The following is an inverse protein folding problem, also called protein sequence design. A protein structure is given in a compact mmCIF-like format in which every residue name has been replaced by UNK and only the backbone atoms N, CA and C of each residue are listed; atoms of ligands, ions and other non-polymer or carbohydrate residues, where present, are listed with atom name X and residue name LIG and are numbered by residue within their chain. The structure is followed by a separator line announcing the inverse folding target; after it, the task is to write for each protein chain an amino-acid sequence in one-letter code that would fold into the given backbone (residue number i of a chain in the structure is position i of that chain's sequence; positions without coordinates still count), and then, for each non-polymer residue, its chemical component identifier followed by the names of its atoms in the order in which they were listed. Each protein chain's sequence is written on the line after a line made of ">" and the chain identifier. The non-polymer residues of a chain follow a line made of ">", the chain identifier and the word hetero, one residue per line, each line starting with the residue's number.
data_IF_312837071148
#
_entry.id   IF_312837071148
#
_cell.length_a   1.000
_cell.length_b   1.000
_cell.length_c   1.000
_cell.angle_alpha   90.00
_cell.angle_beta   90.00
_cell.angle_gamma   90.00
#
_symmetry.space_group_name_H-M   'P 1'
#
loop_
_entity.id
_entity.type
_entity.pdbx_description
1 polymer ?
#
# COMPACT_ATOMS: atom_id res chain seq x y z
N UNK A 1 -0.43 -20.80 2.26
CA UNK A 1 0.31 -18.65 2.34
C UNK A 1 0.12 -18.50 1.09
N UNK A 2 -0.85 -17.39 1.01
CA UNK A 2 -1.91 -16.52 -0.31
C UNK A 2 -0.47 -15.76 -0.60
N UNK A 3 0.32 -16.17 -1.81
CA UNK A 3 0.83 -14.83 -2.55
C UNK A 3 0.08 -14.18 -3.04
N UNK A 4 -1.01 -13.17 -2.31
CA UNK A 4 -1.79 -11.98 -2.22
C UNK A 4 -0.90 -10.64 -3.27
N UNK A 5 0.55 -10.30 -2.57
CA UNK A 5 1.23 -9.76 -3.07
C UNK A 5 2.64 -10.14 -4.49
N UNK A 6 1.79 -10.99 -5.19
CA UNK A 6 2.98 -11.27 -5.96
C UNK A 6 3.21 -10.16 -7.21
N UNK A 7 4.19 -9.63 -7.10
CA UNK A 7 4.74 -8.11 -7.90
C UNK A 7 4.21 -8.59 -9.90
N UNK A 8 3.83 -9.24 -10.15
CA UNK A 8 3.49 -10.08 -11.27
C UNK A 8 1.72 -9.26 -11.45
N UNK A 9 0.88 -9.77 -10.51
CA UNK A 9 -0.31 -9.39 -10.23
C UNK A 9 -0.47 -8.50 -10.06
N UNK A 10 0.12 -6.94 -9.34
CA UNK A 10 0.54 -6.20 -8.95
C UNK A 10 0.43 -5.32 -9.91
N UNK A 11 1.68 -5.73 -10.98
CA UNK A 11 2.05 -4.43 -12.57
C UNK A 11 1.15 -4.34 -12.92
N UNK A 12 1.58 -2.80 -13.21
CA UNK A 12 0.33 -2.16 -13.90
C UNK A 12 -1.17 -2.39 -13.37
N UNK A 13 -1.80 -2.47 -12.36
CA UNK A 13 -2.91 -2.22 -11.92
C UNK A 13 -2.68 -0.69 -11.10
N UNK A 14 -3.51 -0.17 -11.08
CA UNK A 14 -3.87 0.70 -9.54
C UNK A 14 -3.93 0.31 -9.25
N UNK A 15 -3.74 0.63 -7.44
CA UNK A 15 -3.61 0.30 -6.08
C UNK A 15 -4.83 0.27 -5.52
N UNK A 16 -6.19 1.46 -5.98
CA UNK A 16 -7.50 1.64 -5.75
C UNK A 16 -7.82 0.11 -6.30
N UNK A 17 -7.54 0.04 -7.44
CA UNK A 17 -8.35 -1.71 -7.64
C UNK A 17 -7.72 -2.49 -7.44
N UNK A 18 -6.76 -2.50 -7.23
CA UNK A 18 -5.99 -3.69 -5.66
C UNK A 18 -6.28 -4.70 -4.65
N UNK A 19 -6.57 -3.28 -3.53
CA UNK A 19 -7.53 -2.88 -2.81
C UNK A 19 -8.71 -3.26 -2.61
N UNK A 20 -9.60 -3.17 -3.11
CA UNK A 20 -11.03 -3.53 -3.84
C UNK A 20 -10.70 -5.24 -4.17
N UNK A 21 -9.97 -5.79 -5.31
CA UNK A 21 -9.58 -7.04 -5.37
C UNK A 21 -9.05 -8.05 -3.85
N UNK A 22 -8.40 -7.29 -3.22
CA UNK A 22 -8.27 -7.85 -1.59
C UNK A 22 -9.85 -7.64 -0.76
N UNK A 23 -10.06 -6.35 -0.82
CA UNK A 23 -11.43 -6.86 -0.22
C UNK A 23 -12.06 -7.79 -0.60
N UNK A 24 -12.38 -7.58 -1.93
CA UNK A 24 -13.41 -8.65 -2.28
C UNK A 24 -12.99 -10.48 -2.00
N UNK A 25 -11.89 -10.95 -2.32
CA UNK A 25 -10.96 -11.68 -1.69
C UNK A 25 -11.04 -12.05 -0.09
N UNK A 26 -10.89 -11.02 0.52
CA UNK A 26 -11.32 -11.07 2.07
C UNK A 26 -12.79 -11.73 2.57
N UNK A 27 -13.81 -10.75 1.77
CA UNK A 27 -15.09 -11.14 2.27
C UNK A 27 -15.53 -12.32 2.08
N UNK A 28 -15.00 -13.19 0.54
CA UNK A 28 -15.27 -14.20 0.27
C UNK A 28 -14.28 -15.75 1.33
N UNK A 29 -13.54 -15.06 1.56
CA UNK A 29 -12.72 -16.03 2.97
C UNK A 29 -13.57 -15.81 4.26
N UNK A 30 -14.21 -15.04 4.03
CA UNK A 30 -15.02 -14.15 5.86
C UNK A 30 -13.41 -14.09 6.68
N UNK A 31 -12.69 -13.39 6.20
CA UNK A 31 -11.45 -12.74 6.91
C UNK A 31 -12.04 -11.07 7.14
N UNK A 32 -11.43 -11.19 8.83
CA UNK A 32 -11.39 -9.12 8.82
C UNK A 32 -10.73 -8.63 7.83
N UNK A 33 -10.95 -7.63 7.35
CA UNK A 33 -9.89 -6.37 6.13
C UNK A 33 -8.81 -5.95 7.65
N UNK A 34 -8.95 -5.67 8.95
CA UNK A 34 -8.05 -5.41 9.31
C UNK A 34 -6.77 -6.27 9.99
N UNK A 35 -7.18 -7.55 9.75
CA UNK A 35 -6.10 -8.53 9.61
C UNK A 35 -4.91 -8.14 8.83
N UNK A 36 -5.93 -7.75 7.05
CA UNK A 36 -4.68 -7.40 6.25
C UNK A 36 -3.86 -6.40 6.90
N UNK A 37 -3.69 -5.71 7.37
CA UNK A 37 -3.01 -4.45 8.09
C UNK A 37 -2.25 -4.77 8.54
N UNK A 38 -2.72 -6.07 10.06
CA UNK A 38 -1.87 -6.58 10.88
C UNK A 38 -1.05 -7.22 10.55
N UNK A 39 -1.10 -7.89 9.16
CA UNK A 39 -0.30 -8.82 8.62
C UNK A 39 0.67 -8.19 7.93
N UNK A 40 0.17 -6.95 7.44
CA UNK A 40 1.05 -6.08 6.26
C UNK A 40 2.12 -5.72 7.53
N UNK A 41 1.30 -4.99 8.71
CA UNK A 41 2.72 -4.32 9.89
C UNK A 41 3.53 -5.74 10.46
N UNK A 42 3.37 -6.55 10.24
CA UNK A 42 4.15 -7.73 11.26
C UNK A 42 5.27 -8.45 9.89
N UNK A 43 5.05 -8.21 8.57
CA UNK A 43 5.56 -8.51 8.11
C UNK A 43 6.41 -7.21 6.99
N UNK A 44 6.56 -6.05 7.74
CA UNK A 44 6.69 -4.69 7.00
C UNK A 44 8.29 -4.96 6.24
N UNK A 45 8.75 -5.47 6.99
CA UNK A 45 10.46 -5.77 6.03
C UNK A 45 10.80 -6.91 5.58
N UNK A 46 9.75 -7.73 5.27
CA UNK A 46 10.00 -8.90 4.19
C UNK A 46 9.82 -8.45 2.90
N UNK A 47 9.02 -7.68 2.30
CA UNK A 47 8.79 -7.11 1.04
C UNK A 47 8.25 -6.00 0.39
N UNK A 48 9.06 -5.25 -0.52
CA UNK A 48 8.88 -3.83 -0.36
C UNK A 48 7.41 -3.74 -0.86
N UNK A 49 6.41 -4.61 -1.95
CA UNK A 49 5.20 -5.17 -2.23
C UNK A 49 4.10 -4.34 -0.61
N UNK A 50 4.50 -4.60 0.44
CA UNK A 50 3.31 -4.86 1.61
C UNK A 50 3.79 -3.48 2.44
N UNK A 51 4.69 -3.03 2.05
CA UNK A 51 4.78 -1.29 2.54
C UNK A 51 4.13 0.01 1.68
N UNK A 52 3.65 -0.90 0.31
CA UNK A 52 3.11 0.02 -1.02
C UNK A 52 1.60 -0.07 -0.75
N UNK A 53 1.17 -1.53 -0.29
CA UNK A 53 -0.21 -1.56 0.11
C UNK A 53 -0.33 -1.12 1.27
N UNK A 54 0.52 -1.05 2.20
CA UNK A 54 0.25 -0.53 3.35
C UNK A 54 -0.01 1.22 3.23
N UNK A 55 0.49 1.78 2.91
CA UNK A 55 0.68 3.37 2.03
C UNK A 55 -0.40 3.55 1.16
N UNK A 56 -0.58 2.89 0.84
CA UNK A 56 -1.98 2.85 -0.35
C UNK A 56 -3.44 2.87 0.65
N UNK A 57 -3.14 2.10 1.65
CA UNK A 57 -4.35 1.79 3.15
C UNK A 57 -4.53 3.20 3.66
N UNK A 58 -3.58 3.74 3.59
CA UNK A 58 -3.17 4.95 4.78
C UNK A 58 -3.67 6.15 3.51
N UNK A 59 -3.20 6.31 2.65
CA UNK A 59 -3.58 6.86 1.32
C UNK A 59 -5.23 7.37 0.95
N UNK A 60 -5.63 6.28 1.25
CA UNK A 60 -7.21 5.82 0.50
C UNK A 60 -8.45 5.97 1.79
N UNK A 61 -7.52 6.14 3.15
CA UNK A 61 -8.18 5.77 4.53
C UNK A 61 -9.14 4.16 4.30
N UNK A 62 -8.29 3.28 3.91
CA UNK A 62 -9.04 1.92 3.75
C UNK A 62 -8.70 0.95 4.61
N UNK A 63 -9.85 0.53 5.17
CA UNK A 63 -9.61 -0.07 6.64
C UNK A 63 -8.93 0.58 7.73
N UNK A 64 -7.88 1.53 7.46
CA UNK A 64 -7.06 2.87 8.59
C UNK A 64 -7.94 4.04 8.39
N UNK A 65 -7.43 5.27 9.43
CA UNK A 65 -7.79 5.90 9.47
C UNK A 65 -6.52 6.67 7.78
N UNK A 66 -7.07 7.87 6.82
CA UNK A 66 -5.91 8.67 6.21
C UNK A 66 -5.11 9.27 7.19
N UNK A 67 -3.53 9.08 6.81
CA UNK A 67 -2.38 9.65 7.09
C UNK A 67 -1.49 9.80 5.96
N UNK A 68 -1.44 10.91 5.57
CA UNK A 68 -0.41 11.36 4.29
C UNK A 68 1.32 11.13 5.29
N UNK A 69 1.11 11.37 6.68
CA UNK A 69 2.60 10.91 7.10
C UNK A 69 3.03 9.78 7.06
N UNK A 70 1.93 8.75 7.23
CA UNK A 70 2.64 7.40 7.44
C UNK A 70 2.51 6.92 6.02
N UNK A 71 1.55 7.28 4.93
CA UNK A 71 1.95 6.97 3.67
C UNK A 71 3.41 7.46 2.75
N UNK A 72 4.09 8.49 3.11
CA UNK A 72 4.93 8.77 2.82
C UNK A 72 6.16 7.82 3.67
N UNK A 73 5.85 7.45 4.44
CA UNK A 73 7.23 7.00 5.53
C UNK A 73 6.80 5.40 4.74
N UNK A 74 5.79 4.60 4.76
CA UNK A 74 5.59 3.57 4.03
C UNK A 74 6.02 3.38 2.49
N UNK A 75 5.63 4.36 1.65
CA UNK A 75 6.45 4.45 0.85
C UNK A 75 8.45 4.86 0.26
N UNK A 76 8.57 5.45 1.74
CA UNK A 76 9.90 6.06 1.49
C UNK A 76 10.53 4.98 1.63
N UNK A 77 10.28 4.01 2.98
CA UNK A 77 10.80 2.47 3.17
C UNK A 77 10.77 1.62 1.86
N UNK A 78 9.98 1.99 1.32
CA UNK A 78 10.13 0.39 -0.41
C UNK A 78 10.50 1.15 -1.17
N UNK A 79 11.48 2.51 -1.29
CA UNK A 79 12.60 3.25 -2.12
C UNK A 79 13.30 2.45 -1.39
N UNK A 80 13.66 2.63 -0.41
CA UNK A 80 14.80 1.94 0.69
C UNK A 80 15.23 0.68 0.28
N UNK A 81 14.20 -0.26 -0.59
CA UNK A 81 14.14 -1.31 -0.34
C UNK A 81 14.66 -1.86 -2.00
N UNK A 82 14.78 -0.74 -2.85
CA UNK A 82 15.18 -0.40 -4.01
C UNK A 82 13.68 -0.91 -4.77
N UNK A 83 12.48 -0.90 -4.89
CA UNK A 83 11.66 -1.00 -4.96
C UNK A 83 11.38 0.03 -5.96
N UNK A 84 11.25 -0.30 -7.41
CA UNK A 84 10.65 1.33 -8.35
C UNK A 84 9.19 2.08 -7.94
N UNK A 85 8.46 1.08 -7.92
CA UNK A 85 7.37 1.70 -7.06
C UNK A 85 6.95 2.74 -6.46
N UNK A 86 7.63 2.20 -5.32
CA UNK A 86 8.24 2.87 -3.66
C UNK A 86 8.71 4.22 -4.36
N UNK A 87 10.27 3.85 -4.72
CA UNK A 87 10.79 5.36 -5.32
C UNK A 87 9.72 6.65 -6.29
N UNK A 88 8.95 5.91 -7.00
CA UNK A 88 7.81 6.44 -7.74
C UNK A 88 6.76 7.33 -7.29
N UNK A 89 6.13 6.32 -5.97
CA UNK A 89 4.98 7.07 -4.76
C UNK A 89 5.37 8.22 -3.97
N UNK A 90 6.50 7.90 -3.82
CA UNK A 90 7.25 9.08 -2.84
C UNK A 90 7.58 10.88 -3.87
N UNK A 91 7.96 10.38 -5.17
CA UNK A 91 7.45 11.62 -5.75
C UNK A 91 6.19 11.94 -6.19
N UNK A 92 4.96 11.30 -6.49
CA UNK A 92 3.63 11.79 -6.39
C UNK A 92 3.05 11.92 -5.02
N UNK A 93 3.95 11.69 -3.61
CA UNK A 93 3.22 12.32 -2.49
C UNK A 93 4.00 13.59 -2.35
N UNK A 94 5.41 13.97 -3.03
CA UNK A 94 6.07 14.73 -2.97
C UNK A 94 4.92 16.10 -4.27
N UNK A 95 4.92 15.61 -5.36
CA UNK A 95 3.96 16.88 -5.74
C UNK A 95 2.20 17.14 -5.44
N UNK A 96 1.77 16.22 -4.95
CA UNK A 96 0.29 16.27 -4.11
C UNK A 96 0.53 17.24 -3.65
N UNK A 97 2.16 17.38 -2.60
CA UNK A 97 2.01 18.50 -1.42
C UNK A 97 2.49 19.47 -1.55
N UNK A 98 2.95 19.78 -3.21
CA UNK A 98 3.19 20.94 -3.96
C UNK A 98 1.55 21.72 -4.73
N UNK A 99 1.17 20.64 -4.98
CA UNK A 99 0.13 20.83 -5.85
C UNK A 99 -1.11 21.45 -4.99
N UNK A 100 -1.28 20.84 -3.58
CA UNK A 100 -2.12 21.30 -2.30
C UNK A 100 -1.76 22.82 -1.96
N UNK A 101 -0.64 23.79 -2.16
CA UNK A 101 -0.21 24.92 -1.82
C UNK A 101 -0.04 26.02 -2.55
N UNK A 102 -0.69 25.95 -4.07
CA UNK A 102 -0.71 26.61 -4.83
C UNK A 102 -2.02 27.19 -5.25
#
# INVERSE_FOLDING_TARGET
>A
MCNLYDNERLKGKDYHSILETLEQFLINKKQNPFDIINFCLLNDQINPIIQIVLASCYYYGKWVEEDEHKTFIYYQKSAEMGHAEGTFNVGECYDRNWSSKG
#
